data_IF_785414247125
#
_entry.id   IF_785414247125
#
_cell.length_a   1.000
_cell.length_b   1.000
_cell.length_c   1.000
_cell.angle_alpha   90.00
_cell.angle_beta   90.00
_cell.angle_gamma   90.00
#
_symmetry.space_group_name_H-M   'P 1'
#
loop_
_entity.id
_entity.type
_entity.pdbx_description
1 polymer ?
#
# COMPACT_ATOMS: atom_id res chain seq x y z
N UNK A 1 -12.87 33.05 33.28
CA UNK A 1 -13.04 31.53 33.30
C UNK A 1 -13.34 30.76 31.88
N UNK A 2 -13.49 31.92 30.60
CA UNK A 2 -13.37 31.25 29.24
C UNK A 2 -11.82 31.08 28.75
N UNK A 3 -11.23 32.16 29.04
CA UNK A 3 -10.10 31.83 28.71
C UNK A 3 -8.91 30.39 28.74
N UNK A 4 -9.15 30.69 30.08
CA UNK A 4 -8.08 29.03 30.78
C UNK A 4 -9.10 27.97 30.19
N UNK A 5 -10.00 27.68 29.95
CA UNK A 5 -10.67 26.60 29.08
C UNK A 5 -10.48 26.33 27.59
N UNK A 6 -10.05 27.53 26.61
CA UNK A 6 -9.52 27.18 25.58
C UNK A 6 -8.31 27.66 25.33
N UNK A 7 -7.62 27.76 26.39
CA UNK A 7 -5.91 27.62 26.45
C UNK A 7 -5.68 25.79 26.61
N UNK A 8 -6.35 25.30 27.45
CA UNK A 8 -6.78 23.60 27.59
C UNK A 8 -7.10 23.03 26.99
N UNK A 9 -7.76 23.22 25.82
CA UNK A 9 -8.80 22.67 24.76
C UNK A 9 -7.51 22.68 23.74
N UNK A 10 -6.96 24.02 23.65
CA UNK A 10 -5.71 23.97 22.66
C UNK A 10 -5.03 23.24 22.48
N UNK A 11 -4.48 22.95 24.23
CA UNK A 11 -3.13 22.20 24.74
C UNK A 11 -3.41 20.58 23.95
N UNK A 12 -4.69 20.28 24.56
CA UNK A 12 -5.16 18.93 24.63
C UNK A 12 -5.40 18.65 22.97
N UNK A 13 -5.73 19.40 22.17
CA UNK A 13 -5.67 19.14 20.01
C UNK A 13 -4.18 19.23 19.96
N UNK A 14 -3.15 20.21 20.50
CA UNK A 14 -1.73 20.16 20.21
C UNK A 14 -0.82 18.57 20.30
N UNK A 15 -1.15 18.13 21.62
CA UNK A 15 -0.70 17.19 22.08
C UNK A 15 -1.08 15.98 21.21
N UNK A 16 -2.46 15.91 21.17
CA UNK A 16 -3.26 15.11 20.01
C UNK A 16 -2.59 15.08 19.08
N UNK A 17 -2.43 15.38 18.24
CA UNK A 17 -1.54 15.96 16.71
C UNK A 17 -0.18 15.90 16.87
N UNK A 18 0.34 16.07 17.83
CA UNK A 18 2.00 15.65 18.21
C UNK A 18 1.63 13.90 18.12
N UNK A 19 1.40 13.21 19.18
CA UNK A 19 0.61 11.81 19.24
C UNK A 19 0.45 11.12 17.84
N UNK A 20 -0.51 11.82 16.86
CA UNK A 20 -0.08 11.28 15.68
C UNK A 20 0.36 11.30 14.76
N UNK A 21 1.36 12.47 14.94
CA UNK A 21 2.50 12.36 13.70
C UNK A 21 3.75 11.55 14.47
N UNK A 22 3.81 11.21 15.43
CA UNK A 22 5.02 10.40 15.81
C UNK A 22 4.42 9.02 15.49
N UNK A 23 3.03 8.51 15.94
CA UNK A 23 2.31 6.85 15.51
C UNK A 23 2.67 7.15 13.63
N UNK A 24 2.55 8.10 13.24
CA UNK A 24 2.60 7.98 11.76
C UNK A 24 4.04 7.71 11.08
N UNK A 25 5.59 8.65 12.15
CA UNK A 25 6.14 7.77 11.85
C UNK A 25 6.50 6.43 12.20
N UNK A 26 5.93 5.76 13.04
CA UNK A 26 6.56 4.76 12.88
C UNK A 26 6.21 4.12 12.51
N UNK A 27 4.62 3.85 12.25
CA UNK A 27 4.02 3.34 10.92
C UNK A 27 4.82 3.04 9.62
N UNK A 28 5.32 4.65 9.45
CA UNK A 28 7.08 4.78 8.58
C UNK A 28 7.33 3.88 7.98
N UNK A 29 8.33 3.74 9.38
CA UNK A 29 9.59 3.19 9.37
C UNK A 29 8.88 1.58 9.36
N UNK A 30 7.84 1.07 9.86
CA UNK A 30 7.64 -0.39 9.86
C UNK A 30 7.28 -0.61 8.28
N UNK A 31 6.33 0.08 8.09
CA UNK A 31 6.43 -0.29 6.09
C UNK A 31 8.10 0.04 5.48
N UNK A 32 8.45 1.07 5.47
CA UNK A 32 10.00 0.84 5.52
C UNK A 32 10.61 -0.35 5.05
N UNK A 33 10.40 -1.26 6.40
CA UNK A 33 10.70 -2.29 6.63
C UNK A 33 10.55 -3.63 6.30
N UNK A 34 9.14 -3.15 6.00
CA UNK A 34 8.53 -4.18 5.34
C UNK A 34 8.94 -4.24 3.64
N UNK A 35 8.88 -3.12 3.28
CA UNK A 35 9.18 -3.06 1.69
C UNK A 35 10.31 -3.93 1.74
N UNK A 36 11.54 -3.63 2.55
CA UNK A 36 13.15 -4.43 2.49
C UNK A 36 12.30 -5.99 2.18
N UNK A 37 12.04 -6.65 3.07
CA UNK A 37 11.47 -7.63 3.32
C UNK A 37 10.83 -8.46 1.58
N UNK A 38 10.45 -7.33 1.08
CA UNK A 38 9.38 -7.98 0.24
C UNK A 38 10.61 -7.37 -0.91
N UNK A 39 10.93 -7.05 -1.17
CA UNK A 39 11.88 -6.63 -2.29
C UNK A 39 13.07 -7.71 -2.39
N UNK A 40 13.54 -8.65 -1.22
CA UNK A 40 14.53 -9.87 -0.58
C UNK A 40 14.02 -10.91 -0.87
N UNK A 41 12.44 -11.14 -0.62
CA UNK A 41 11.60 -12.22 -1.05
C UNK A 41 11.58 -12.43 -2.89
N UNK A 42 11.23 -11.34 -2.91
CA UNK A 42 11.72 -11.56 -4.80
C UNK A 42 12.59 -11.60 -5.29
N UNK A 43 13.78 -11.01 -4.74
CA UNK A 43 14.35 -11.77 -4.99
C UNK A 43 15.39 -13.05 -4.84
N UNK A 44 14.77 -13.73 -3.62
CA UNK A 44 15.41 -14.89 -3.43
C UNK A 44 14.07 -16.34 -3.74
N UNK A 45 12.70 -15.27 -4.84
CA UNK A 45 12.06 -16.08 -5.45
C UNK A 45 11.12 -16.68 -4.36
N UNK A 46 10.96 -16.39 -3.20
CA UNK A 46 10.28 -16.37 -1.75
C UNK A 46 8.44 -16.06 -2.10
N UNK A 47 7.72 -16.24 -3.09
CA UNK A 47 6.50 -15.61 -3.21
C UNK A 47 5.81 -15.44 -2.09
N UNK A 48 5.34 -16.43 -1.47
CA UNK A 48 4.29 -16.17 -0.61
C UNK A 48 4.88 -15.11 0.79
N UNK A 49 6.12 -15.34 0.84
CA UNK A 49 6.32 -14.28 1.69
C UNK A 49 6.84 -12.95 1.24
N UNK A 50 7.19 -13.10 0.03
CA UNK A 50 6.77 -11.34 -0.48
C UNK A 50 5.30 -11.25 -0.42
N UNK A 51 4.34 -11.74 -0.90
CA UNK A 51 2.56 -11.43 -0.35
C UNK A 51 2.41 -11.10 0.88
N UNK A 52 2.93 -11.99 1.94
CA UNK A 52 2.72 -11.66 3.50
C UNK A 52 3.22 -10.76 3.84
N UNK A 53 4.54 -9.89 3.45
CA UNK A 53 4.84 -8.52 3.79
C UNK A 53 4.04 -7.66 3.24
N UNK A 54 3.63 -7.68 2.56
CA UNK A 54 2.85 -7.18 1.30
C UNK A 54 1.18 -6.69 2.37
N UNK A 55 0.95 -7.91 2.83
CA UNK A 55 -0.30 -7.78 3.39
C UNK A 55 0.01 -6.98 4.90
N UNK A 56 1.29 -6.91 5.20
CA UNK A 56 1.24 -6.10 6.13
C UNK A 56 1.63 -5.15 6.52
N UNK A 57 2.67 -4.79 4.70
CA UNK A 57 2.07 -3.12 4.44
C UNK A 57 0.55 -2.34 4.11
N UNK A 58 -0.27 -3.64 3.73
CA UNK A 58 -1.43 -2.48 3.37
C UNK A 58 -2.36 -2.81 4.82
N UNK A 59 -1.91 -3.55 6.16
CA UNK A 59 -2.36 -3.06 7.34
C UNK A 59 -1.78 -1.83 7.67
N UNK A 60 -0.73 -1.37 7.64
CA UNK A 60 -0.12 -0.26 7.71
C UNK A 60 -0.65 0.94 7.23
N UNK A 61 -0.82 0.90 5.80
CA UNK A 61 -1.22 2.00 4.84
C UNK A 61 -1.81 0.86 3.67
N UNK A 62 -2.79 0.83 4.05
CA UNK A 62 -3.71 0.53 2.80
C UNK A 62 -4.00 0.81 1.56
N UNK A 63 -3.44 2.12 1.46
CA UNK A 63 -3.66 2.90 0.32
C UNK A 63 -2.10 2.79 -0.76
N UNK A 64 -1.32 1.77 -0.20
CA UNK A 64 -0.19 1.53 -0.81
C UNK A 64 0.10 0.93 -2.32
N UNK A 65 0.36 2.27 -3.44
CA UNK A 65 -0.01 1.23 -4.67
C UNK A 65 0.84 0.38 -4.92
N UNK A 66 2.17 0.25 -4.27
CA UNK A 66 3.40 -0.47 -4.85
C UNK A 66 2.98 -1.96 -4.10
N UNK A 67 2.27 -2.04 -3.13
CA UNK A 67 1.96 -3.37 -2.19
C UNK A 67 0.98 -4.41 -3.20
N UNK A 68 0.30 -3.29 -3.50
CA UNK A 68 -1.01 -3.94 -4.34
C UNK A 68 -0.60 -4.08 -5.54
N UNK A 69 0.04 -3.45 -6.22
CA UNK A 69 0.80 -3.76 -7.74
C UNK A 69 1.80 -5.09 -7.69
N UNK A 70 2.36 -5.51 -6.54
CA UNK A 70 3.31 -6.88 -6.25
C UNK A 70 2.46 -7.66 -6.32
N UNK A 71 1.32 -7.44 -5.06
CA UNK A 71 0.01 -8.70 -5.08
C UNK A 71 -0.31 -9.09 -6.36
N UNK A 72 -0.59 -8.21 -7.11
CA UNK A 72 -1.40 -8.30 -8.50
C UNK A 72 -0.54 -9.25 -9.71
N UNK A 73 0.77 -8.86 -9.62
CA UNK A 73 1.54 -9.63 -9.82
C UNK A 73 2.04 -11.00 -9.57
N UNK A 74 2.45 -11.08 -8.60
CA UNK A 74 2.65 -12.37 -7.93
C UNK A 74 0.83 -13.40 -7.74
N UNK A 75 -0.48 -12.69 -7.27
CA UNK A 75 -1.59 -13.68 -7.70
C UNK A 75 -1.43 -13.91 -9.38
N UNK A 76 -1.25 -13.46 -10.33
CA UNK A 76 -1.37 -13.73 -11.93
C UNK A 76 -0.03 -14.40 -12.34
N UNK A 77 1.07 -14.40 -12.18
CA UNK A 77 2.31 -14.66 -12.50
C UNK A 77 2.61 -16.46 -11.79
N UNK A 78 2.20 -16.38 -10.40
CA UNK A 78 2.59 -17.16 -9.50
C UNK A 78 2.11 -18.57 -8.77
N UNK A 79 0.56 -17.38 -8.33
CA UNK A 79 -0.19 -18.66 -7.77
C UNK A 79 -1.55 -18.73 -8.80
N UNK A 80 -1.53 -18.57 -10.01
CA UNK A 80 -2.24 -18.71 -10.75
C UNK A 80 -3.94 -18.75 -10.81
N UNK A 81 -3.74 -16.90 -9.89
CA UNK A 81 -5.01 -16.72 -8.98
C UNK A 81 -5.56 -15.28 -9.97
N UNK A 82 -5.96 -15.38 -11.28
CA UNK A 82 -6.48 -14.42 -12.61
C UNK A 82 -7.39 -13.45 -11.84
N UNK A 83 -8.47 -14.04 -11.42
CA UNK A 83 -9.40 -12.72 -10.78
C UNK A 83 -8.71 -11.92 -9.49
N UNK A 84 -8.01 -12.78 -8.52
CA UNK A 84 -7.13 -11.62 -7.97
C UNK A 84 -6.54 -10.84 -7.95
N UNK A 85 -5.65 -10.85 -9.01
CA UNK A 85 -5.03 -10.62 -10.09
C UNK A 85 -5.72 -8.68 -10.58
N UNK A 86 -6.24 -9.02 -10.95
CA UNK A 86 -7.52 -8.22 -11.82
C UNK A 86 -8.02 -7.27 -10.11
N UNK A 87 -7.94 -7.95 -9.38
CA UNK A 87 -9.34 -7.06 -8.01
C UNK A 87 -7.88 -6.17 -7.86
N UNK A 88 -6.66 -6.78 -7.48
CA UNK A 88 -5.28 -5.65 -6.98
C UNK A 88 -5.03 -5.03 -8.23
N UNK A 89 -4.70 -5.03 -9.33
CA UNK A 89 -4.78 -4.19 -10.49
C UNK A 89 -5.39 -3.39 -10.69
N UNK A 90 -6.74 -3.61 -10.47
CA UNK A 90 -8.31 -2.41 -10.21
C UNK A 90 -8.11 -1.72 -8.77
N UNK A 91 -7.37 -2.04 -7.43
CA UNK A 91 -6.98 -1.08 -6.36
C UNK A 91 -6.25 -0.50 -6.93
N UNK A 92 -5.08 -0.45 -7.21
CA UNK A 92 -4.16 0.44 -7.56
C UNK A 92 -4.38 1.52 -9.04
N UNK A 93 -5.13 1.22 -9.21
CA UNK A 93 -5.74 2.30 -10.52
C UNK A 93 -7.11 3.29 -9.71
N UNK A 94 -7.68 2.59 -8.67
CA UNK A 94 -8.73 3.38 -8.04
C UNK A 94 -7.77 4.08 -6.97
N UNK A 95 -7.37 3.93 -6.19
CA UNK A 95 -6.42 4.40 -5.21
C UNK A 95 -5.31 5.60 -6.39
N UNK A 96 -4.84 5.13 -7.16
CA UNK A 96 -4.01 6.27 -7.67
C UNK A 96 -4.35 7.17 -9.38
N UNK A 97 -5.79 7.22 -9.04
CA UNK A 97 -6.67 7.33 -10.03
C UNK A 97 -6.20 9.01 -10.25
N UNK A 98 -6.05 9.87 -9.62
CA UNK A 98 -5.73 11.45 -9.80
C UNK A 98 -4.12 11.93 -9.66
N UNK A 99 -3.27 10.54 -9.68
CA UNK A 99 -1.82 10.77 -10.52
C UNK A 99 -1.44 9.90 -11.40
N UNK A 100 -2.03 10.23 -13.28
CA UNK A 100 -1.04 9.42 -14.19
C UNK A 100 -0.10 9.46 -14.46
N UNK A 101 0.90 10.09 -13.80
CA UNK A 101 1.75 10.15 -13.33
C UNK A 101 2.71 8.71 -12.93
N UNK A 102 1.70 8.47 -12.13
CA UNK A 102 2.42 7.39 -10.91
C UNK A 102 2.76 6.10 -11.65
N UNK A 103 3.90 5.67 -11.87
CA UNK A 103 4.37 4.53 -12.39
C UNK A 103 3.53 3.52 -11.97
N UNK A 104 3.33 2.79 -10.83
CA UNK A 104 2.57 1.81 -10.62
C UNK A 104 0.67 1.90 -10.80
N UNK A 105 0.73 3.01 -11.34
CA UNK A 105 -0.61 3.36 -11.91
C UNK A 105 -0.24 2.57 -13.36
N UNK A 106 0.64 3.22 -14.11
CA UNK A 106 1.13 2.93 -15.56
C UNK A 106 1.31 1.61 -16.02
N UNK A 107 2.30 0.66 -14.86
CA UNK A 107 2.52 -0.49 -14.60
C UNK A 107 1.35 -1.29 -14.23
N UNK A 108 0.32 -0.92 -13.49
CA UNK A 108 -1.13 -1.87 -13.55
C UNK A 108 -2.05 -1.90 -14.89
N UNK A 109 -2.32 -0.59 -15.45
CA UNK A 109 -2.78 -0.87 -16.62
C UNK A 109 -2.76 -1.40 -17.39
N UNK A 110 -0.68 -1.39 -17.71
CA UNK A 110 -0.56 -2.38 -18.82
C UNK A 110 -0.43 -3.79 -18.68
N UNK A 111 -0.19 -4.58 -17.18
CA UNK A 111 -0.78 -5.72 -16.48
C UNK A 111 -2.48 -5.92 -16.66
N UNK A 112 -3.02 -5.04 -16.80
CA UNK A 112 -4.66 -5.09 -16.34
C UNK A 112 -4.82 -5.81 -18.07
N UNK A 113 -4.21 -5.18 -18.72
CA UNK A 113 -4.41 -5.18 -20.81
C UNK A 113 -4.20 -6.62 -20.43
N UNK A 114 -2.66 -6.77 -20.22
CA UNK A 114 -2.43 -8.56 -20.87
C UNK A 114 -3.16 -8.89 -20.08
N UNK A 115 -3.15 -9.65 -18.80
CA UNK A 115 -4.35 -10.46 -18.24
C UNK A 115 -5.67 -10.21 -19.16
N UNK A 116 -6.16 -9.31 -19.52
CA UNK A 116 -7.59 -9.42 -20.53
C UNK A 116 -7.12 -10.20 -21.61
N UNK A 117 -6.18 -10.12 -22.24
CA UNK A 117 -6.21 -10.49 -23.05
C UNK A 117 -5.87 -12.08 -23.45
N UNK A 118 -4.90 -12.21 -22.12
CA UNK A 118 -5.21 -13.92 -21.52
C UNK A 118 -6.47 -14.81 -21.81
N UNK A 119 -7.60 -14.07 -20.94
CA UNK A 119 -8.76 -14.38 -20.73
C UNK A 119 -9.65 -14.21 -21.74
N UNK A 120 -9.88 -13.70 -22.68
CA UNK A 120 -10.89 -13.40 -23.56
C UNK A 120 -10.24 -14.68 -24.77
#
# INVERSE_FOLDING_TARGET
MRSASIEKEMVATLLRHIRREAEAEDRAVLVAAFRKQVSRALEEARWSFADHFCDKILVEDARNLEAWLVKGHLAWRRFNEPLKALSCFRQVLILGAYDSSNACVARARSSLQQLLEQLS
#
